data_IF_431900338774
#
_entry.id   IF_431900338774
#
_cell.length_a   1.000
_cell.length_b   1.000
_cell.length_c   1.000
_cell.angle_alpha   90.00
_cell.angle_beta   90.00
_cell.angle_gamma   90.00
#
_symmetry.space_group_name_H-M   'P 1'
#
loop_
_entity.id
_entity.type
_entity.pdbx_description
1 polymer ?
#
# COMPACT_ATOMS: atom_id res chain seq x y z
N UNK A 1 15.24 12.25 -12.20
CA UNK A 1 15.22 11.14 -10.61
C UNK A 1 16.53 11.34 -10.04
N UNK A 2 15.77 11.75 -8.51
CA UNK A 2 16.84 12.51 -7.61
C UNK A 2 17.21 11.46 -6.29
N UNK A 3 17.58 9.88 -7.09
CA UNK A 3 17.67 8.47 -5.72
C UNK A 3 19.34 8.59 -5.70
N UNK A 4 20.23 9.15 -6.76
CA UNK A 4 21.51 8.94 -6.33
C UNK A 4 21.68 10.34 -5.35
N UNK A 5 20.54 11.33 -5.01
CA UNK A 5 21.20 12.52 -3.85
C UNK A 5 20.57 11.89 -2.88
N UNK A 6 19.96 10.51 -2.53
CA UNK A 6 19.78 10.22 -0.94
C UNK A 6 21.07 9.41 -0.64
N UNK A 7 20.84 9.99 1.23
CA UNK A 7 22.10 9.63 1.82
C UNK A 7 21.62 7.54 1.66
N UNK A 8 22.98 6.93 2.03
CA UNK A 8 22.91 5.62 2.41
C UNK A 8 21.20 5.45 3.03
N UNK A 9 20.96 5.65 4.03
CA UNK A 9 20.13 5.25 5.39
C UNK A 9 19.32 5.27 4.66
N UNK A 10 19.27 6.36 3.63
CA UNK A 10 17.61 6.85 3.39
C UNK A 10 17.20 6.49 1.54
N UNK A 11 18.13 5.59 1.34
CA UNK A 11 18.08 5.35 -0.24
C UNK A 11 16.88 4.63 -0.62
N UNK A 12 16.41 2.97 0.57
CA UNK A 12 15.39 2.35 0.77
C UNK A 12 14.43 3.10 0.61
N UNK A 13 14.37 3.85 1.66
CA UNK A 13 12.85 4.71 2.09
C UNK A 13 12.25 5.25 0.29
N UNK A 14 13.34 6.21 -0.08
CA UNK A 14 13.27 7.30 -0.99
C UNK A 14 12.73 5.96 -2.65
N UNK A 15 13.07 4.92 -2.44
CA UNK A 15 12.74 3.84 -3.28
C UNK A 15 11.51 3.28 -3.20
N UNK A 16 10.73 3.17 -1.78
CA UNK A 16 9.78 2.72 -1.38
C UNK A 16 8.64 3.50 -1.77
N UNK A 17 9.13 4.86 -1.49
CA UNK A 17 8.03 5.81 -1.85
C UNK A 17 7.62 6.62 -3.12
N UNK A 18 8.59 5.81 -3.84
CA UNK A 18 8.72 6.10 -5.42
C UNK A 18 7.35 4.68 -6.07
N UNK A 19 7.13 3.89 -5.51
CA UNK A 19 6.85 2.33 -6.00
C UNK A 19 5.12 2.52 -5.79
N UNK A 20 4.40 2.01 -6.53
CA UNK A 20 2.97 1.79 -5.87
C UNK A 20 2.97 0.98 -5.01
N UNK A 21 2.12 1.32 -4.23
CA UNK A 21 2.20 0.05 -3.28
C UNK A 21 0.25 0.24 -2.96
N UNK A 22 0.23 -0.79 -2.82
CA UNK A 22 -1.08 -1.00 -2.36
C UNK A 22 -1.07 -2.04 -0.68
N UNK A 23 -2.08 -1.62 0.18
CA UNK A 23 -1.64 -2.09 1.39
C UNK A 23 -3.00 -2.51 1.94
N UNK A 24 -3.35 -3.55 2.93
CA UNK A 24 -4.65 -3.48 3.61
C UNK A 24 -4.43 -4.06 5.13
N UNK A 25 -5.48 -3.79 6.30
CA UNK A 25 -5.08 -3.96 7.20
C UNK A 25 -6.41 -3.47 8.14
N UNK A 26 -6.81 -4.17 8.71
CA UNK A 26 -7.76 -4.55 10.12
C UNK A 26 -7.88 -3.39 11.15
N UNK A 27 -8.81 -2.77 11.66
CA UNK A 27 -9.16 -1.76 12.72
C UNK A 27 -8.42 -2.60 13.92
N UNK A 28 -9.18 -4.12 13.88
CA UNK A 28 -8.47 -5.07 14.81
C UNK A 28 -7.47 -5.30 14.99
N UNK A 29 -6.21 -5.02 14.13
CA UNK A 29 -5.22 -5.47 14.28
C UNK A 29 -4.11 -5.14 15.20
N UNK A 30 -3.75 -6.61 16.22
CA UNK A 30 -3.10 -5.93 17.47
C UNK A 30 -1.38 -5.90 17.09
N UNK A 31 -0.92 -6.38 15.72
CA UNK A 31 0.05 -6.16 15.70
C UNK A 31 0.58 -4.74 14.96
N UNK A 32 -0.25 -4.28 13.74
CA UNK A 32 -0.21 -3.85 12.74
C UNK A 32 -1.07 -2.57 13.13
N UNK A 33 -0.50 -1.39 13.01
CA UNK A 33 -1.08 0.03 13.47
C UNK A 33 -2.06 0.18 12.15
N UNK A 34 -3.32 0.59 11.90
CA UNK A 34 -4.17 0.84 10.63
C UNK A 34 -3.74 2.58 10.94
N UNK A 35 -3.72 3.21 11.52
CA UNK A 35 -3.07 4.58 11.87
C UNK A 35 -1.85 5.15 11.21
N UNK A 36 -1.01 3.88 11.64
CA UNK A 36 -0.07 3.97 10.76
C UNK A 36 0.76 3.67 9.35
N UNK A 37 -0.24 2.16 8.97
CA UNK A 37 -0.94 2.03 7.52
C UNK A 37 -1.23 3.33 6.74
N UNK A 38 -2.22 3.90 7.79
CA UNK A 38 -2.55 5.01 6.66
C UNK A 38 -1.72 6.31 6.21
N UNK A 39 -1.09 6.60 7.68
CA UNK A 39 -0.13 7.31 7.71
C UNK A 39 0.76 7.26 6.34
N UNK A 40 1.56 6.07 6.31
CA UNK A 40 2.39 5.97 5.40
C UNK A 40 1.87 5.99 4.14
N UNK A 41 0.62 5.03 3.59
CA UNK A 41 0.23 5.52 2.54
C UNK A 41 0.09 6.99 1.94
N UNK A 42 -0.33 7.80 2.75
CA UNK A 42 -0.54 9.20 2.60
C UNK A 42 0.92 9.59 2.27
N UNK A 43 1.60 9.27 2.62
CA UNK A 43 3.23 9.90 2.89
C UNK A 43 3.70 9.48 1.38
N UNK A 44 3.17 8.38 0.91
CA UNK A 44 3.76 7.84 -0.61
C UNK A 44 2.81 8.54 -1.62
N UNK A 45 1.39 8.94 -1.55
CA UNK A 45 0.65 10.21 -2.45
C UNK A 45 1.18 11.30 -2.78
N UNK A 46 1.73 11.72 -1.57
CA UNK A 46 2.02 13.27 -1.37
C UNK A 46 3.06 13.10 -2.41
N UNK A 47 4.21 12.16 -2.56
CA UNK A 47 5.30 12.10 -3.56
C UNK A 47 4.74 12.10 -4.68
N UNK A 48 3.23 11.99 -5.35
CA UNK A 48 3.21 11.65 -6.33
C UNK A 48 2.82 10.35 -6.81
N UNK A 49 2.93 9.45 -5.87
CA UNK A 49 3.23 8.11 -6.25
C UNK A 49 1.35 7.40 -5.92
N UNK A 50 1.14 6.23 -6.97
CA UNK A 50 -0.35 5.81 -6.30
C UNK A 50 0.29 4.86 -5.25
N UNK A 51 -0.87 5.23 -4.46
CA UNK A 51 -0.97 4.58 -3.28
C UNK A 51 -2.40 4.09 -3.20
N UNK A 52 -2.60 2.70 -2.32
CA UNK A 52 -3.89 2.96 -1.50
C UNK A 52 -4.02 1.81 -0.49
N UNK A 53 -4.54 1.73 0.78
CA UNK A 53 -4.91 1.24 1.69
C UNK A 53 -6.45 1.02 2.07
N UNK A 54 -6.35 -0.22 2.44
CA UNK A 54 -7.85 -0.47 2.85
C UNK A 54 -7.94 -1.07 3.86
N UNK A 55 -9.18 -0.12 4.82
CA UNK A 55 -8.81 -0.01 6.26
C UNK A 55 -9.94 -1.15 6.49
N UNK A 56 -10.13 -2.51 7.17
CA UNK A 56 -11.24 -3.73 7.06
C UNK A 56 -12.01 -3.17 8.79
N UNK A 57 -12.65 -2.58 9.10
CA UNK A 57 -13.18 -2.12 10.36
C UNK A 57 -13.52 -3.68 10.77
N UNK A 58 -12.97 -3.58 12.43
CA UNK A 58 -13.37 -5.30 13.07
C UNK A 58 -12.42 -6.24 12.68
N UNK A 59 -11.35 -6.33 11.62
CA UNK A 59 -10.45 -7.24 11.56
C UNK A 59 -9.60 -7.18 12.02
N UNK A 60 -9.03 -8.65 12.52
CA UNK A 60 -7.77 -8.76 13.04
C UNK A 60 -7.04 -9.12 12.38
N UNK A 61 -5.48 -8.98 12.62
CA UNK A 61 -4.38 -9.80 11.53
C UNK A 61 -4.61 -10.86 11.35
N UNK A 62 -4.24 -11.31 10.49
CA UNK A 62 -3.59 -12.25 9.54
C UNK A 62 -5.23 -13.14 9.12
N UNK A 63 -6.08 -12.18 8.34
CA UNK A 63 -7.35 -12.77 7.66
C UNK A 63 -7.24 -13.50 6.97
N UNK A 64 -6.10 -13.65 5.58
CA UNK A 64 -5.73 -13.82 4.83
C UNK A 64 -6.33 -13.62 3.70
N UNK A 65 -7.81 -14.23 2.90
CA UNK A 65 -8.41 -13.81 1.60
C UNK A 65 -9.60 -13.32 2.37
N UNK A 66 -9.78 -13.48 3.57
CA UNK A 66 -11.00 -12.60 4.25
C UNK A 66 -12.08 -12.62 3.88
N UNK A 67 -12.25 -14.14 3.05
CA UNK A 67 -13.95 -14.85 2.92
C UNK A 67 -15.03 -14.71 3.66
N UNK A 68 -15.87 -14.52 3.49
CA UNK A 68 -17.22 -14.28 4.25
C UNK A 68 -17.02 -12.86 5.04
N UNK A 69 -16.34 -12.11 4.89
CA UNK A 69 -16.10 -10.72 6.07
C UNK A 69 -15.57 -9.55 5.02
N UNK A 70 -15.42 -8.16 5.64
CA UNK A 70 -15.68 -7.54 4.97
C UNK A 70 -14.32 -6.90 3.69
N UNK A 71 -13.33 -7.88 4.52
CA UNK A 71 -11.94 -7.85 3.22
C UNK A 71 -12.46 -8.71 2.37
N UNK A 72 -13.47 -9.26 1.99
CA UNK A 72 -13.75 -10.00 1.14
C UNK A 72 -13.01 -9.65 -0.24
N UNK A 73 -12.35 -9.98 -1.53
CA UNK A 73 -12.27 -9.98 -2.42
C UNK A 73 -11.21 -8.93 -2.38
N UNK A 74 -10.55 -8.74 -1.39
CA UNK A 74 -8.96 -7.82 -1.49
C UNK A 74 -8.09 -8.23 -2.48
N UNK A 75 -8.04 -9.06 -3.09
CA UNK A 75 -6.76 -9.77 -3.45
C UNK A 75 -7.27 -9.31 -4.87
N UNK A 76 -8.47 -9.43 -5.39
CA UNK A 76 -8.93 -9.13 -6.63
C UNK A 76 -8.79 -7.89 -7.34
N UNK A 77 -8.86 -6.89 -5.89
CA UNK A 77 -8.88 -5.48 -6.10
C UNK A 77 -7.20 -5.22 -6.04
N UNK A 78 -6.36 -5.95 -5.11
CA UNK A 78 -5.10 -5.91 -5.68
C UNK A 78 -4.32 -5.65 -6.36
N UNK A 79 -5.19 -6.86 -7.14
CA UNK A 79 -4.02 -7.49 -8.28
C UNK A 79 -4.73 -6.18 -9.68
N UNK A 80 -5.82 -5.56 -9.68
CA UNK A 80 -6.52 -4.83 -10.50
C UNK A 80 -5.72 -3.33 -10.28
N UNK A 81 -5.32 -2.96 -9.36
CA UNK A 81 -4.52 -1.76 -8.96
C UNK A 81 -3.32 -1.91 -9.35
N UNK A 82 -2.42 -2.84 -9.07
CA UNK A 82 -1.06 -3.31 -10.10
C UNK A 82 -0.75 -3.48 -11.55
N UNK A 83 -2.10 -3.93 -11.89
CA UNK A 83 -2.51 -4.08 -13.05
C UNK A 83 -2.60 -2.35 -13.85
N UNK A 84 -3.75 -1.33 -13.33
CA UNK A 84 -3.17 -0.20 -13.49
C UNK A 84 -2.07 0.32 -13.77
N UNK A 85 -1.28 0.24 -12.64
CA UNK A 85 -0.18 1.00 -12.85
C UNK A 85 0.93 0.44 -13.51
N UNK A 86 1.01 -1.19 -14.07
CA UNK A 86 1.80 -1.54 -14.83
C UNK A 86 1.36 -0.71 -16.30
N UNK A 87 -0.27 -0.77 -16.61
CA UNK A 87 -0.56 -0.68 -17.80
C UNK A 87 -0.11 1.33 -18.30
N UNK A 88 -0.36 1.57 -17.04
CA UNK A 88 0.24 3.68 -16.53
C UNK A 88 1.57 3.40 -17.59
N UNK A 89 2.77 2.73 -17.04
CA UNK A 89 3.43 2.50 -17.50
C UNK A 89 3.94 1.89 -19.13
N UNK A 90 3.44 1.23 -19.58
CA UNK A 90 3.23 0.64 -20.71
C UNK A 90 2.70 1.96 -21.46
N UNK A 91 2.01 3.05 -21.43
CA UNK A 91 1.66 4.10 -22.22
C UNK A 91 2.95 5.21 -22.36
N UNK A 92 4.00 4.88 -21.08
CA UNK A 92 4.50 5.97 -21.56
C UNK A 92 5.73 6.18 -22.90
#
# INVERSE_FOLDING_TARGET
MQIKRIALGGIIMTVIMFTPTYACVGTSDGIASYRSMENYISQIEQNGTNAKVEVFKGLSHGFGLGEGTVAEGWIDRAISFWEDNMNALDKR
#
